data_IF_538061265415
#
_entry.id   IF_538061265415
#
_cell.length_a   1.000
_cell.length_b   1.000
_cell.length_c   1.000
_cell.angle_alpha   90.00
_cell.angle_beta   90.00
_cell.angle_gamma   90.00
#
_symmetry.space_group_name_H-M   'P 1'
#
loop_
_entity.id
_entity.type
_entity.pdbx_description
1 polymer ?
#
# COMPACT_ATOMS: atom_id res chain seq x y z
N UNK A 1 7.34 20.66 -9.87
CA UNK A 1 6.79 19.72 -10.73
C UNK A 1 5.50 19.68 -10.05
N UNK A 2 4.49 19.74 -11.61
CA UNK A 2 2.86 19.40 -11.45
C UNK A 2 2.80 17.90 -11.88
N UNK A 3 2.24 17.66 -10.92
CA UNK A 3 1.38 16.11 -10.81
C UNK A 3 0.26 16.48 -11.35
N UNK A 4 -0.60 15.76 -12.50
CA UNK A 4 -1.39 16.18 -13.56
C UNK A 4 -2.12 14.87 -13.84
N UNK A 5 -2.68 14.49 -12.11
CA UNK A 5 -3.17 12.77 -12.05
C UNK A 5 -4.81 13.32 -12.18
N UNK A 6 -5.52 12.64 -13.26
CA UNK A 6 -6.85 12.88 -13.24
C UNK A 6 -7.41 12.34 -11.99
N UNK A 7 -8.48 12.86 -10.87
CA UNK A 7 -9.47 12.13 -10.25
C UNK A 7 -10.45 11.06 -10.49
N UNK A 8 -10.14 10.45 -10.03
CA UNK A 8 -11.23 8.86 -10.03
C UNK A 8 -10.20 8.10 -11.23
N UNK A 9 -8.65 8.25 -11.40
CA UNK A 9 -7.78 7.26 -12.01
C UNK A 9 -7.49 6.43 -11.17
N UNK A 10 -7.62 5.16 -11.66
CA UNK A 10 -7.48 3.85 -10.86
C UNK A 10 -6.17 2.80 -10.91
N UNK A 11 -5.93 2.52 -10.22
CA UNK A 11 -4.86 1.11 -10.67
C UNK A 11 -4.90 0.18 -10.11
N UNK A 12 -4.35 -0.96 -10.29
CA UNK A 12 -4.40 -2.33 -9.81
C UNK A 12 -3.50 -3.17 -9.11
N UNK A 13 -3.29 -4.11 -8.16
CA UNK A 13 -2.15 -4.84 -8.57
C UNK A 13 -2.70 -6.45 -8.07
N UNK A 14 -2.35 -7.26 -8.51
CA UNK A 14 -2.67 -8.92 -8.18
C UNK A 14 -1.41 -9.50 -7.51
N UNK A 15 -2.31 -10.77 -6.24
CA UNK A 15 -1.07 -11.43 -6.01
C UNK A 15 -2.00 -12.71 -5.51
N UNK A 16 -0.88 -13.76 -6.01
CA UNK A 16 -1.77 -15.21 -5.76
C UNK A 16 -0.78 -15.36 -4.00
N UNK A 17 -1.81 -15.29 -3.36
CA UNK A 17 -1.68 -15.50 -1.87
C UNK A 17 -0.75 -16.40 -1.76
N UNK A 18 0.65 -17.02 -0.83
CA UNK A 18 1.66 -17.47 -0.78
C UNK A 18 1.99 -17.79 0.43
N UNK A 19 2.86 -19.03 1.21
CA UNK A 19 3.31 -18.79 2.61
C UNK A 19 3.67 -17.64 3.15
N UNK A 20 4.52 -17.06 1.97
CA UNK A 20 5.00 -15.55 2.80
C UNK A 20 4.23 -14.61 2.79
N UNK A 21 2.84 -14.72 2.19
CA UNK A 21 1.77 -13.78 2.19
C UNK A 21 1.01 -13.97 3.74
N UNK A 22 1.51 -14.95 4.41
CA UNK A 22 0.34 -15.31 5.63
C UNK A 22 0.47 -14.45 6.76
N UNK A 23 -0.53 -14.06 7.81
CA UNK A 23 -0.35 -13.32 8.90
C UNK A 23 0.57 -14.47 9.78
N UNK A 24 0.47 -15.96 9.88
CA UNK A 24 1.64 -16.45 10.58
C UNK A 24 2.82 -16.61 10.01
N UNK A 25 3.12 -15.70 9.23
CA UNK A 25 4.61 -15.70 8.24
C UNK A 25 5.40 -14.49 9.49
N UNK A 26 4.50 -13.84 9.40
CA UNK A 26 4.72 -12.05 9.85
C UNK A 26 5.97 -12.37 10.76
N UNK A 27 5.73 -12.73 11.85
CA UNK A 27 6.58 -12.82 12.90
C UNK A 27 7.91 -13.79 12.95
N UNK A 28 8.52 -13.48 13.75
CA UNK A 28 9.97 -14.56 13.25
C UNK A 28 10.24 -15.34 14.83
N UNK A 29 9.29 -15.05 15.96
CA UNK A 29 8.99 -15.51 16.89
C UNK A 29 8.07 -16.35 16.97
N UNK A 30 8.20 -17.70 17.70
CA UNK A 30 7.45 -18.70 17.86
C UNK A 30 6.54 -18.89 18.62
N UNK A 31 6.11 -17.90 19.52
CA UNK A 31 5.53 -17.31 20.48
C UNK A 31 4.16 -17.05 19.99
N UNK A 32 4.20 -16.28 19.05
CA UNK A 32 3.33 -14.94 18.29
C UNK A 32 2.48 -16.17 17.42
N UNK A 33 1.22 -16.09 18.30
CA UNK A 33 0.14 -16.80 16.87
C UNK A 33 -0.96 -16.10 16.22
N UNK A 34 -0.50 -16.15 14.94
CA UNK A 34 -1.46 -15.73 13.96
C UNK A 34 -1.80 -16.92 13.20
N UNK A 35 -3.20 -16.33 12.38
CA UNK A 35 -3.80 -17.29 11.36
C UNK A 35 -2.89 -17.53 10.26
N UNK A 36 -3.47 -18.76 9.34
CA UNK A 36 -2.48 -18.73 8.30
C UNK A 36 -3.71 -18.34 7.06
N UNK A 37 -3.51 -17.88 7.33
CA UNK A 37 -4.38 -16.28 6.06
C UNK A 37 -3.72 -15.32 5.55
N UNK A 38 -3.97 -14.66 4.71
CA UNK A 38 -3.44 -13.47 4.10
C UNK A 38 -3.64 -12.16 4.92
N UNK A 39 -1.83 -12.17 5.24
CA UNK A 39 -1.85 -11.00 6.39
C UNK A 39 -2.24 -9.15 5.75
N UNK A 40 -2.75 -8.69 7.13
CA UNK A 40 -3.25 -7.53 6.90
C UNK A 40 -2.06 -6.67 6.76
N UNK A 41 -1.22 -6.90 7.24
CA UNK A 41 -0.12 -6.11 6.59
C UNK A 41 0.34 -6.49 5.05
N UNK A 42 0.38 -7.59 4.41
CA UNK A 42 0.59 -7.81 3.27
C UNK A 42 -0.68 -7.18 2.02
N UNK A 43 -1.96 -7.48 3.06
CA UNK A 43 -3.04 -6.51 1.99
C UNK A 43 -2.80 -4.94 2.02
N UNK A 44 -2.42 -4.41 3.51
CA UNK A 44 -1.97 -2.79 3.12
C UNK A 44 -0.97 -2.63 1.75
N UNK A 45 0.17 -3.07 2.07
CA UNK A 45 1.69 -3.46 1.06
C UNK A 45 0.97 -3.71 -0.31
N UNK A 46 -0.30 -4.12 -0.71
CA UNK A 46 -0.45 -4.18 -1.88
C UNK A 46 -1.31 -3.34 -2.51
N UNK A 47 -2.52 -2.54 -1.48
CA UNK A 47 -2.58 -1.15 -1.82
C UNK A 47 -2.38 -0.26 -1.49
N UNK A 48 -0.86 0.22 -0.84
CA UNK A 48 0.32 1.09 -1.13
C UNK A 48 0.94 1.14 -2.51
N UNK A 49 1.17 -0.41 -2.79
CA UNK A 49 1.93 -0.69 -4.45
C UNK A 49 0.88 -0.10 -6.00
N UNK A 50 -0.76 -0.32 -5.41
CA UNK A 50 -1.60 0.02 -6.22
C UNK A 50 -1.37 1.79 -6.34
N UNK A 51 -1.48 2.15 -4.98
CA UNK A 51 -1.71 3.72 -4.90
C UNK A 51 -0.12 4.65 -5.89
N UNK A 52 0.68 3.76 -5.85
CA UNK A 52 1.99 3.84 -5.90
C UNK A 52 2.44 4.01 -7.33
N UNK A 53 1.96 2.86 -7.90
CA UNK A 53 1.65 2.85 -9.21
C UNK A 53 0.80 3.92 -10.04
N UNK A 54 -0.66 4.40 -9.43
CA UNK A 54 -0.79 5.29 -10.41
C UNK A 54 -0.25 6.73 -10.18
N UNK A 55 0.77 7.10 -9.45
CA UNK A 55 1.67 8.62 -9.39
C UNK A 55 2.69 7.81 -10.31
N UNK A 56 3.12 6.61 -10.23
CA UNK A 56 4.68 6.60 -11.06
C UNK A 56 5.13 7.54 -11.85
N UNK A 57 3.92 7.09 -13.00
CA UNK A 57 4.36 8.04 -14.53
C UNK A 57 4.33 9.20 -14.51
N UNK A 58 4.47 10.09 -13.42
CA UNK A 58 4.21 11.49 -13.66
C UNK A 58 5.62 11.83 -12.51
N UNK A 59 6.65 11.11 -11.89
CA UNK A 59 7.54 11.20 -11.08
C UNK A 59 8.93 11.53 -12.03
N UNK A 60 9.39 12.35 -11.61
CA UNK A 60 11.27 12.71 -12.11
C UNK A 60 11.70 11.74 -11.78
N UNK A 61 13.03 11.67 -12.13
CA UNK A 61 13.92 10.66 -12.14
C UNK A 61 14.49 10.39 -10.41
N UNK A 62 14.52 11.06 -9.90
CA UNK A 62 14.93 11.29 -8.39
C UNK A 62 14.16 11.71 -7.04
N UNK A 63 12.70 11.51 -7.88
CA UNK A 63 11.63 11.34 -7.14
C UNK A 63 11.07 9.70 -6.69
N UNK A 64 10.19 9.67 -5.87
CA UNK A 64 9.54 8.58 -5.26
C UNK A 64 7.98 8.97 -4.53
N UNK A 65 7.14 7.94 -4.74
CA UNK A 65 6.31 7.98 -3.17
C UNK A 65 6.28 7.53 -2.17
N UNK A 66 6.14 8.15 -1.02
CA UNK A 66 5.81 7.30 0.32
C UNK A 66 4.28 7.58 0.86
N UNK A 67 3.99 6.62 1.64
CA UNK A 67 2.84 6.12 2.28
C UNK A 67 3.12 6.94 3.73
N UNK A 68 2.24 8.01 3.73
CA UNK A 68 2.21 9.18 4.89
C UNK A 68 0.92 8.69 5.83
N UNK A 69 0.15 7.97 5.20
CA UNK A 69 -1.36 7.90 6.13
C UNK A 69 -2.18 6.30 5.63
N UNK A 70 -2.47 5.75 6.63
CA UNK A 70 -3.65 4.94 5.82
C UNK A 70 -4.55 4.19 6.78
N UNK A 71 -5.60 4.34 6.71
CA UNK A 71 -6.36 3.73 7.73
C UNK A 71 -7.73 2.81 6.68
N UNK A 72 -7.56 1.99 7.27
CA UNK A 72 -8.49 0.66 6.63
C UNK A 72 -8.87 -0.58 7.12
N UNK A 73 -10.22 -0.77 6.82
CA UNK A 73 -10.30 -2.48 7.94
C UNK A 73 -10.38 -3.58 6.79
N UNK A 74 -9.61 -4.76 7.51
CA UNK A 74 -9.61 -6.06 6.87
C UNK A 74 -10.94 -6.89 7.36
N UNK A 75 -12.14 -7.42 6.62
CA UNK A 75 -12.87 -7.75 6.72
C UNK A 75 -13.24 -8.98 6.82
N UNK A 76 -12.53 -9.78 5.77
CA UNK A 76 -12.45 -11.13 5.58
C UNK A 76 -11.31 -11.67 5.40
N UNK A 77 -11.41 -13.21 5.25
CA UNK A 77 -10.22 -13.63 5.36
C UNK A 77 -9.57 -14.18 4.31
N UNK A 78 -8.68 -14.76 3.05
CA UNK A 78 -8.42 -15.06 2.25
C UNK A 78 -7.57 -16.20 2.36
N UNK A 79 -7.46 -17.73 2.20
CA UNK A 79 -6.72 -18.42 2.15
C UNK A 79 -5.56 -18.31 1.31
N UNK A 80 -4.25 -19.33 1.57
CA UNK A 80 -3.35 -19.13 0.41
C UNK A 80 -3.88 -19.90 -0.41
N UNK A 81 -3.60 -19.48 -1.73
CA UNK A 81 -3.59 -20.44 -3.27
C UNK A 81 -5.13 -19.85 -3.89
N UNK A 82 -5.38 -18.32 -3.23
CA UNK A 82 -6.41 -17.59 -4.06
C UNK A 82 -6.04 -16.13 -4.53
N UNK A 83 -5.85 -15.94 -5.29
CA UNK A 83 -5.58 -14.48 -6.20
C UNK A 83 -6.06 -13.59 -5.36
N UNK A 84 -5.91 -12.11 -4.78
CA UNK A 84 -6.34 -10.99 -4.12
C UNK A 84 -5.85 -9.86 -5.16
N UNK A 85 -6.53 -8.96 -5.35
CA UNK A 85 -6.61 -7.88 -6.45
C UNK A 85 -6.69 -6.83 -5.20
N UNK A 86 -5.53 -6.00 -5.43
CA UNK A 86 -5.78 -4.62 -4.80
C UNK A 86 -5.51 -3.22 -5.61
N UNK A 87 -6.19 -2.26 -4.80
CA UNK A 87 -6.88 -1.18 -6.06
C UNK A 87 -6.77 -0.35 -5.63
N UNK A 88 -6.66 1.28 -6.01
CA UNK A 88 -6.17 2.56 -6.08
C UNK A 88 -6.87 3.49 -6.62
N UNK A 89 -7.87 4.51 -5.82
CA UNK A 89 -8.59 5.44 -6.99
C UNK A 89 -7.81 6.47 -6.68
N UNK A 90 -7.49 7.66 -7.39
CA UNK A 90 -6.88 8.77 -6.87
C UNK A 90 -8.80 10.05 -6.48
N UNK A 91 -8.32 10.39 -5.52
CA UNK A 91 -9.39 11.16 -5.06
C UNK A 91 -9.15 12.91 -4.98
N UNK A 92 -8.04 12.74 -5.11
CA UNK A 92 -7.80 14.11 -5.57
C UNK A 92 -6.55 14.70 -4.28
N UNK A 93 -6.21 16.32 -4.05
CA UNK A 93 -5.12 16.46 -3.24
C UNK A 93 -5.71 17.03 -2.11
N UNK A 94 -4.49 16.81 -0.99
CA UNK A 94 -5.54 16.96 0.41
C UNK A 94 -3.80 18.24 0.57
N UNK A 95 -3.29 19.38 0.09
CA UNK A 95 -1.93 20.16 0.23
C UNK A 95 -1.35 19.28 -0.36
N UNK A 96 -0.41 18.89 0.03
CA UNK A 96 0.77 18.30 -0.83
C UNK A 96 0.56 16.63 -1.05
N UNK A 97 -0.72 16.32 -0.11
CA UNK A 97 -0.75 14.84 -0.04
C UNK A 97 -1.82 14.69 -1.16
N UNK A 98 -1.43 13.43 -1.86
CA UNK A 98 -2.42 12.86 -2.70
C UNK A 98 -2.89 11.64 -2.21
N UNK A 99 -4.32 11.57 -2.48
CA UNK A 99 -5.48 11.08 -1.53
C UNK A 99 -6.16 9.98 -2.26
N UNK A 100 -6.32 8.50 -1.73
CA UNK A 100 -6.61 7.50 -2.55
C UNK A 100 -6.99 6.79 -1.85
N UNK A 101 -8.31 5.96 -2.24
CA UNK A 101 -9.58 5.23 -1.78
C UNK A 101 -8.98 4.19 -2.09
N UNK A 102 -8.53 2.90 -1.32
CA UNK A 102 -8.01 1.79 -1.17
C UNK A 102 -9.23 0.60 -1.35
N UNK A 103 -9.28 -0.15 -1.91
CA UNK A 103 -9.80 -1.70 -1.51
C UNK A 103 -9.19 -2.88 -1.78
N UNK A 104 -9.38 -4.18 -1.96
CA UNK A 104 -8.85 -4.97 -2.13
C UNK A 104 -9.99 -6.12 -1.80
N UNK A 105 -9.83 -7.62 -2.93
CA UNK A 105 -10.70 -8.06 -3.27
C UNK A 105 -10.46 -9.67 -3.61
N UNK A 106 -10.58 -10.74 -3.26
CA UNK A 106 -10.68 -12.17 -3.50
C UNK A 106 -11.75 -12.48 -4.32
N UNK A 107 -12.20 -13.90 -4.73
CA UNK A 107 -13.24 -14.57 -5.32
C UNK A 107 -14.49 -14.36 -4.31
N UNK A 108 -14.18 -14.40 -2.88
CA UNK A 108 -15.48 -14.38 -2.24
C UNK A 108 -15.85 -12.71 -2.34
N UNK A 109 -15.25 -11.75 -2.80
CA UNK A 109 -15.69 -10.49 -2.99
C UNK A 109 -14.50 -9.60 -2.01
N UNK A 110 -15.06 -8.31 -2.07
CA UNK A 110 -14.20 -7.63 -0.93
C UNK A 110 -14.11 -8.10 0.27
N UNK A 111 -12.65 -8.04 0.74
CA UNK A 111 -11.63 -8.17 1.88
C UNK A 111 -11.47 -7.11 3.04
N UNK A 112 -11.49 -6.08 2.30
CA UNK A 112 -10.98 -4.82 2.73
C UNK A 112 -11.12 -3.69 2.04
N UNK A 113 -11.28 -1.71 2.87
CA UNK A 113 -10.95 -0.93 1.96
C UNK A 113 -10.78 0.25 2.99
N UNK A 114 -10.38 1.50 2.35
CA UNK A 114 -9.90 2.12 3.45
C UNK A 114 -9.43 3.67 2.43
N UNK A 115 -8.87 4.01 3.43
CA UNK A 115 -7.75 5.80 2.24
C UNK A 115 -6.73 5.59 2.95
N UNK A 116 -6.14 6.24 2.19
CA UNK A 116 -4.68 6.02 2.07
C UNK A 116 -3.97 7.63 1.48
N UNK A 117 -3.13 7.80 1.86
CA UNK A 117 -2.30 9.14 1.74
C UNK A 117 -0.89 8.55 1.19
N UNK A 118 -0.45 9.90 0.28
CA UNK A 118 0.90 9.41 -0.19
C UNK A 118 1.38 10.68 -0.43
N UNK A 119 3.03 10.96 -0.24
CA UNK A 119 3.65 12.55 -0.32
C UNK A 119 4.77 12.07 -1.56
N UNK A 120 4.87 12.97 -2.40
CA UNK A 120 6.39 12.65 -3.68
C UNK A 120 7.31 13.31 -2.84
N UNK A 121 8.51 12.65 -2.77
CA UNK A 121 9.31 13.08 -2.02
C UNK A 121 10.63 13.13 -2.96
N UNK A 122 11.71 13.56 -2.82
CA UNK A 122 13.36 13.31 -3.45
C UNK A 122 13.74 12.22 -2.33
N UNK A 123 14.35 11.36 -2.97
CA UNK A 123 14.87 10.48 -2.52
C UNK A 123 16.04 10.75 -1.51
N UNK A 124 17.13 10.96 -2.33
CA UNK A 124 18.22 11.72 -1.63
C UNK A 124 18.26 12.60 -0.14
N UNK A 125 17.03 13.52 -0.03
CA UNK A 125 16.53 13.84 0.96
C UNK A 125 16.10 13.69 1.79
N UNK A 126 15.11 12.15 1.97
CA UNK A 126 14.10 11.66 2.37
C UNK A 126 15.63 10.08 3.06
N UNK A 127 16.42 9.85 2.37
CA UNK A 127 17.59 8.97 2.99
C UNK A 127 18.18 10.27 3.98
N UNK A 128 19.23 10.94 3.60
CA UNK A 128 19.66 12.31 4.60
C UNK A 128 19.24 12.51 5.60
N UNK A 129 17.62 12.85 5.22
CA UNK A 129 17.59 13.20 6.49
C UNK A 129 16.68 11.81 7.45
N UNK A 130 16.70 10.70 7.48
CA UNK A 130 16.63 9.34 8.18
C UNK A 130 18.02 9.11 8.48
N UNK A 131 18.76 9.96 7.83
CA UNK A 131 20.15 9.03 8.55
C UNK A 131 20.43 10.39 9.58
N UNK A 132 19.99 11.54 9.30
CA UNK A 132 20.65 12.88 10.12
C UNK A 132 19.13 12.43 11.60
N UNK A 133 18.36 12.11 11.46
CA UNK A 133 17.28 11.77 12.10
C UNK A 133 17.85 10.93 13.31
N UNK A 134 18.43 9.68 13.06
CA UNK A 134 19.26 8.95 13.73
C UNK A 134 20.15 8.80 14.01
N UNK A 135 20.91 9.74 13.99
CA UNK A 135 22.97 9.87 14.48
C UNK A 135 22.43 10.16 15.70
N UNK A 136 23.41 9.24 16.76
CA UNK A 136 23.57 9.22 17.95
C UNK A 136 24.97 10.92 18.42
#
# INVERSE_FOLDING_TARGET
MTIELEVNTTASVELLVEGQDLASSISRESEDKFPPVFATARMVALMETAAARALSPFLESNELSVGVFIQVSHTAATPPGIKVTANARYLGREDKLFIFEVWAEDLGGEIGCGIHKRAVVNVDRLLAGATRRNAS
#
